data_IF_498020905468
#
_entry.id   IF_498020905468
#
_cell.length_a   1.000
_cell.length_b   1.000
_cell.length_c   1.000
_cell.angle_alpha   90.00
_cell.angle_beta   90.00
_cell.angle_gamma   90.00
#
_symmetry.space_group_name_H-M   'P 1'
#
loop_
_entity.id
_entity.type
_entity.pdbx_description
1 polymer ?
#
# COMPACT_ATOMS: atom_id res chain seq x y z
N UNK A 1 -1.35 9.24 -1.06
CA UNK A 1 -1.92 9.23 0.28
C UNK A 1 -2.27 9.04 1.19
N UNK A 2 -1.95 8.62 2.47
CA UNK A 2 -2.89 8.16 3.32
C UNK A 2 -3.97 9.08 4.31
N UNK A 3 -4.97 9.24 3.50
CA UNK A 3 -6.22 10.26 4.10
C UNK A 3 -6.46 10.08 6.34
N UNK A 4 -5.21 9.99 6.76
CA UNK A 4 -5.67 10.41 8.45
C UNK A 4 -5.96 11.53 8.84
N UNK A 5 -5.53 12.44 8.49
CA UNK A 5 -5.44 13.58 8.56
C UNK A 5 -5.63 14.98 6.89
N UNK A 6 -5.45 16.04 7.78
CA UNK A 6 -5.36 17.01 6.37
C UNK A 6 -3.77 17.03 6.25
N UNK A 7 -3.73 16.89 4.61
CA UNK A 7 -2.25 16.97 3.91
C UNK A 7 -1.91 18.71 4.56
N UNK A 8 -0.42 18.09 4.83
CA UNK A 8 0.90 19.28 5.41
C UNK A 8 1.33 19.30 4.45
N UNK A 9 2.93 21.05 4.24
CA UNK A 9 3.27 21.07 3.27
C UNK A 9 4.77 20.39 2.36
N UNK A 10 4.52 18.95 3.54
CA UNK A 10 5.71 17.95 3.24
C UNK A 10 4.54 17.26 2.19
N UNK A 11 3.71 16.88 2.18
CA UNK A 11 2.75 16.61 1.13
C UNK A 11 3.25 17.03 -0.43
N UNK A 12 2.41 18.41 0.18
CA UNK A 12 2.09 19.43 -0.89
C UNK A 12 3.81 19.46 -1.71
N UNK A 13 4.78 19.44 -1.59
CA UNK A 13 6.40 19.20 -1.64
C UNK A 13 6.40 18.22 -2.77
N UNK A 14 6.31 16.74 -2.31
CA UNK A 14 6.27 15.97 -3.06
C UNK A 14 5.31 16.15 -4.65
N UNK A 15 3.88 16.52 -4.04
CA UNK A 15 3.22 16.58 -5.33
C UNK A 15 3.27 18.27 -6.43
N UNK A 16 4.16 19.05 -6.41
CA UNK A 16 4.54 19.85 -6.99
C UNK A 16 6.11 19.60 -7.49
N UNK A 17 6.96 18.57 -6.80
CA UNK A 17 7.81 18.36 -7.31
C UNK A 17 7.89 17.65 -8.68
N UNK A 18 6.57 16.74 -8.43
CA UNK A 18 5.90 15.37 -9.67
C UNK A 18 5.37 16.26 -10.50
N UNK A 19 4.26 17.12 -10.21
CA UNK A 19 3.69 17.90 -11.36
C UNK A 19 4.85 19.01 -12.12
N UNK A 20 5.98 19.29 -11.76
CA UNK A 20 7.15 19.84 -12.25
C UNK A 20 7.59 18.94 -13.55
N UNK A 21 8.23 17.86 -13.08
CA UNK A 21 8.59 16.61 -13.84
C UNK A 21 7.47 16.35 -14.90
N UNK A 22 6.39 16.50 -14.77
CA UNK A 22 5.42 16.13 -15.90
C UNK A 22 5.26 16.95 -16.61
N UNK A 23 5.23 18.33 -16.23
CA UNK A 23 4.80 19.61 -16.77
C UNK A 23 6.33 19.48 -17.48
N UNK A 24 7.61 19.60 -17.42
CA UNK A 24 8.57 19.42 -17.78
C UNK A 24 9.03 18.63 -18.92
N UNK A 25 8.32 17.10 -18.91
CA UNK A 25 8.01 15.92 -20.32
C UNK A 25 7.50 16.33 -20.89
N UNK A 26 6.17 16.54 -20.97
CA UNK A 26 4.77 17.27 -21.30
C UNK A 26 5.73 18.39 -22.21
N UNK A 27 6.62 19.59 -21.85
CA UNK A 27 7.07 20.31 -23.00
C UNK A 27 8.04 19.95 -23.52
N UNK A 28 8.56 18.86 -23.32
CA UNK A 28 9.62 17.95 -24.16
C UNK A 28 9.17 17.35 -25.00
N UNK A 29 7.62 16.87 -25.27
CA UNK A 29 7.06 15.84 -26.24
C UNK A 29 7.30 14.82 -25.80
N UNK A 30 7.07 14.40 -24.38
CA UNK A 30 6.78 12.84 -23.94
C UNK A 30 5.42 12.54 -24.04
N UNK A 31 4.87 11.82 -24.08
CA UNK A 31 3.89 11.16 -23.41
C UNK A 31 3.76 11.08 -22.11
N UNK A 32 2.91 11.90 -21.15
CA UNK A 32 3.15 11.87 -19.49
C UNK A 32 2.06 11.56 -19.19
N UNK A 33 1.80 10.81 -18.24
CA UNK A 33 0.80 10.29 -17.38
C UNK A 33 1.14 10.41 -16.16
N UNK A 34 0.32 11.49 -15.15
CA UNK A 34 0.60 11.69 -14.04
C UNK A 34 -0.25 11.60 -12.46
N UNK A 35 -0.20 9.87 -12.47
CA UNK A 35 -0.72 9.71 -11.27
C UNK A 35 -0.53 10.38 -9.78
N UNK A 36 -2.18 10.55 -9.18
CA UNK A 36 -2.18 10.47 -7.89
C UNK A 36 -2.90 9.84 -7.52
N UNK A 37 -2.98 10.24 -6.02
CA UNK A 37 -3.99 9.08 -5.26
C UNK A 37 -4.36 9.10 -3.65
N UNK A 38 -4.93 8.29 -3.03
CA UNK A 38 -5.36 8.09 -1.68
C UNK A 38 -5.18 6.92 -0.97
N UNK A 39 -4.31 6.41 -0.53
CA UNK A 39 -4.27 4.95 0.25
C UNK A 39 -5.62 4.74 1.99
N UNK A 40 -6.64 4.22 1.16
CA UNK A 40 -7.42 4.57 2.20
C UNK A 40 -7.85 3.57 2.95
N UNK A 41 -7.61 2.57 3.25
CA UNK A 41 -7.94 1.06 3.81
C UNK A 41 -6.92 1.50 4.95
N UNK A 42 -7.59 0.63 6.17
CA UNK A 42 -6.76 0.04 7.37
C UNK A 42 -7.47 0.61 8.97
N UNK A 43 -7.02 -0.27 9.71
CA UNK A 43 -7.65 0.03 11.43
C UNK A 43 -7.28 1.54 11.78
N UNK A 44 -6.36 2.57 11.61
CA UNK A 44 -6.41 3.49 11.90
C UNK A 44 -7.32 4.42 11.45
N UNK A 45 -7.55 4.50 9.95
CA UNK A 45 -8.81 5.20 9.66
C UNK A 45 -10.06 4.65 10.14
N UNK A 46 -10.38 3.63 10.22
CA UNK A 46 -11.66 2.75 10.68
C UNK A 46 -12.03 3.80 12.31
N UNK A 47 -10.79 3.75 13.10
CA UNK A 47 -10.55 4.07 14.46
C UNK A 47 -11.17 5.43 14.45
N UNK A 48 -10.26 6.07 13.43
CA UNK A 48 -10.98 7.85 12.86
C UNK A 48 -12.21 8.26 12.98
N UNK A 49 -13.07 7.30 12.49
CA UNK A 49 -13.98 7.42 11.51
C UNK A 49 -15.02 6.90 12.64
N UNK A 50 -14.51 5.80 13.45
CA UNK A 50 -15.29 5.32 14.88
C UNK A 50 -15.62 6.88 15.43
N UNK A 51 -14.44 7.15 16.12
CA UNK A 51 -14.28 8.27 17.27
C UNK A 51 -15.41 9.64 16.81
N UNK A 52 -15.38 9.85 15.36
CA UNK A 52 -15.95 10.97 15.09
C UNK A 52 -17.42 10.47 14.82
N UNK A 53 -17.98 9.52 15.03
CA UNK A 53 -19.65 9.50 14.88
C UNK A 53 -20.18 8.98 13.31
N UNK A 54 -18.88 8.87 12.33
CA UNK A 54 -19.36 9.02 10.99
C UNK A 54 -18.77 7.03 10.39
N UNK A 55 -19.07 6.75 9.00
CA UNK A 55 -18.48 5.85 8.49
C UNK A 55 -16.95 5.88 7.96
N UNK A 56 -16.23 5.00 7.68
CA UNK A 56 -14.95 5.08 7.35
C UNK A 56 -15.22 5.66 5.62
N UNK A 57 -15.92 5.57 5.09
CA UNK A 57 -16.00 5.74 3.73
C UNK A 57 -16.35 7.13 4.07
N UNK A 58 -17.07 7.64 4.73
CA UNK A 58 -17.61 8.66 4.42
C UNK A 58 -16.22 9.65 5.31
N UNK A 59 -15.74 9.25 6.39
CA UNK A 59 -14.77 10.22 6.76
C UNK A 59 -12.88 10.30 5.48
N UNK A 60 -13.22 9.27 5.19
CA UNK A 60 -11.81 9.90 3.81
C UNK A 60 -13.22 10.13 2.56
N UNK A 61 -14.23 10.33 2.37
CA UNK A 61 -14.45 11.30 1.21
C UNK A 61 -14.22 12.57 1.60
N UNK A 62 -14.58 13.08 2.71
CA UNK A 62 -14.70 14.49 2.93
C UNK A 62 -13.00 14.58 3.02
N UNK A 63 -11.86 13.77 3.37
CA UNK A 63 -10.59 14.69 3.36
C UNK A 63 -10.30 14.31 2.02
N UNK A 64 -10.50 13.39 1.32
CA UNK A 64 -10.25 13.40 -0.14
C UNK A 64 -11.11 14.50 -0.95
N UNK A 65 -11.62 15.44 -0.67
CA UNK A 65 -12.29 16.77 -1.34
C UNK A 65 -11.25 17.03 -0.76
N UNK A 66 -10.88 17.13 -0.30
CA UNK A 66 -10.06 18.83 0.56
C UNK A 66 -8.46 18.79 0.08
N UNK A 67 -8.28 17.06 -0.27
CA UNK A 67 -7.08 16.73 -1.28
C UNK A 67 -7.12 17.27 -2.81
N UNK A 68 -8.29 17.26 -3.24
CA UNK A 68 -8.51 17.79 -4.59
C UNK A 68 -9.01 19.10 -4.71
N UNK A 69 -9.52 19.76 -3.56
CA UNK A 69 -9.70 21.20 -3.77
C UNK A 69 -7.83 21.72 -3.62
N UNK A 70 -7.13 21.38 -2.81
CA UNK A 70 -6.03 21.66 -2.60
C UNK A 70 -4.73 21.33 -3.66
N UNK A 71 -5.15 20.75 -4.23
CA UNK A 71 -4.95 20.52 -5.87
C UNK A 71 -5.12 21.16 -7.12
N UNK A 72 -6.41 21.89 -6.80
CA UNK A 72 -6.99 22.25 -7.66
C UNK A 72 -6.82 23.67 -7.57
N UNK A 73 -6.03 24.21 -6.16
CA UNK A 73 -5.81 25.28 -5.82
C UNK A 73 -4.40 25.63 -6.23
N UNK A 74 -3.71 24.45 -6.37
CA UNK A 74 -2.22 24.57 -6.55
C UNK A 74 -2.04 24.04 -8.30
N UNK A 75 -3.24 24.10 -9.20
CA UNK A 75 -3.16 24.05 -10.60
C UNK A 75 -2.31 22.50 -10.62
N UNK A 76 -2.71 21.69 -9.83
CA UNK A 76 -2.12 20.53 -9.69
C UNK A 76 -2.24 19.61 -11.36
N UNK A 77 -1.03 19.12 -12.49
CA UNK A 77 -1.74 18.88 -13.81
C UNK A 77 -2.06 17.08 -13.70
N UNK A 78 -2.37 16.59 -12.63
CA UNK A 78 -2.48 15.34 -13.05
C UNK A 78 -3.22 14.76 -13.73
N UNK A 79 -2.84 13.36 -14.01
CA UNK A 79 -4.38 12.68 -15.42
C UNK A 79 -5.48 11.73 -14.68
N UNK A 80 -5.01 11.27 -13.61
CA UNK A 80 -5.84 10.17 -12.96
C UNK A 80 -5.64 10.35 -11.37
N UNK A 81 -6.99 10.38 -10.43
CA UNK A 81 -6.41 10.44 -8.97
C UNK A 81 -7.34 8.83 -8.46
N UNK A 82 -6.11 8.17 -8.32
CA UNK A 82 -6.93 6.84 -8.35
C UNK A 82 -7.00 6.96 -6.30
N UNK A 83 -7.86 6.31 -5.81
CA UNK A 83 -8.42 5.68 -4.92
C UNK A 83 -8.76 3.87 -4.52
N UNK A 84 -8.05 3.64 -3.37
CA UNK A 84 -8.36 2.21 -3.07
C UNK A 84 -9.18 1.96 -2.69
N UNK A 85 -10.24 2.63 -2.54
CA UNK A 85 -11.65 2.67 -2.30
C UNK A 85 -12.85 2.58 -3.37
N UNK A 86 -12.41 2.69 -4.72
CA UNK A 86 -12.76 2.82 -6.14
C UNK A 86 -12.86 1.05 -6.58
N UNK A 87 -14.23 0.84 -6.65
CA UNK A 87 -14.66 -0.82 -7.09
C UNK A 87 -13.71 -0.85 -8.87
N UNK A 88 -12.98 0.23 -9.45
CA UNK A 88 -11.81 -0.42 -10.79
C UNK A 88 -10.85 -0.78 -9.31
N UNK A 89 -10.59 -0.51 -8.39
CA UNK A 89 -9.08 -0.79 -7.99
C UNK A 89 -9.57 -2.17 -7.26
N UNK A 90 -10.29 -2.12 -6.53
CA UNK A 90 -11.24 -3.19 -5.21
C UNK A 90 -11.20 -4.91 -6.34
N UNK A 91 -11.98 -4.46 -7.21
CA UNK A 91 -11.97 -5.73 -8.67
C UNK A 91 -10.53 -5.72 -9.07
N UNK A 92 -9.59 -4.87 -9.65
CA UNK A 92 -8.35 -5.34 -9.76
C UNK A 92 -7.07 -6.38 -8.25
N UNK A 93 -7.55 -5.55 -7.54
CA UNK A 93 -6.50 -6.12 -6.15
C UNK A 93 -7.27 -7.55 -5.90
N UNK A 94 -8.92 -8.01 -5.96
CA UNK A 94 -9.49 -9.37 -5.71
C UNK A 94 -9.13 -10.27 -7.19
N UNK A 95 -9.22 -9.77 -8.06
CA UNK A 95 -8.29 -10.41 -9.24
C UNK A 95 -6.88 -11.17 -9.70
N UNK A 96 -6.15 -10.22 -8.50
CA UNK A 96 -4.66 -10.54 -8.72
C UNK A 96 -4.38 -11.53 -7.41
N UNK A 97 -5.18 -11.41 -6.29
CA UNK A 97 -5.35 -11.81 -4.79
C UNK A 97 -5.54 -13.91 -5.52
N UNK A 98 -6.80 -13.88 -6.34
CA UNK A 98 -7.45 -14.88 -6.56
C UNK A 98 -6.27 -15.59 -7.66
N UNK A 99 -5.73 -14.73 -8.59
CA UNK A 99 -5.01 -15.34 -9.78
C UNK A 99 -3.69 -15.88 -8.92
N UNK A 100 -3.06 -15.22 -7.75
CA UNK A 100 -1.98 -15.81 -6.67
C UNK A 100 -1.99 -17.04 -6.02
N UNK A 101 -3.57 -16.51 -5.54
CA UNK A 101 -4.04 -17.89 -4.74
C UNK A 101 -3.92 -19.01 -5.90
N UNK A 102 -4.73 -19.27 -6.93
CA UNK A 102 -4.59 -20.92 -7.69
C UNK A 102 -3.82 -20.90 -7.86
N UNK A 103 -2.44 -19.96 -8.57
CA UNK A 103 -1.19 -20.07 -8.49
C UNK A 103 -0.67 -20.96 -7.79
N UNK A 104 -0.93 -21.18 -5.89
CA UNK A 104 -0.34 -21.74 -4.85
C UNK A 104 1.17 -20.50 -4.34
N UNK A 105 1.09 -19.49 -5.10
CA UNK A 105 1.72 -18.36 -4.37
C UNK A 105 1.18 -17.38 -3.13
N UNK A 106 -0.12 -17.71 -2.70
CA UNK A 106 -0.84 -17.59 -1.71
C UNK A 106 -1.28 -18.88 -1.36
N UNK A 107 -1.12 -18.78 0.47
CA UNK A 107 -1.53 -19.40 1.54
C UNK A 107 -2.05 -19.18 2.50
N UNK A 108 -2.98 -20.14 3.63
CA UNK A 108 -3.36 -19.56 5.09
C UNK A 108 -2.05 -20.24 5.93
N UNK A 109 -2.05 -19.00 6.77
CA UNK A 109 -0.71 -19.29 7.81
C UNK A 109 -1.30 -18.91 8.89
N UNK A 110 -0.16 -18.66 10.32
CA UNK A 110 -0.72 -17.99 11.19
C UNK A 110 0.42 -16.71 11.33
N UNK A 111 0.16 -15.76 11.82
CA UNK A 111 1.02 -14.67 11.76
C UNK A 111 1.26 -14.27 13.15
N UNK A 112 2.40 -14.44 13.61
CA UNK A 112 2.93 -14.54 15.13
C UNK A 112 3.68 -13.11 15.45
N UNK A 113 3.27 -11.88 16.05
CA UNK A 113 3.77 -11.00 16.21
C UNK A 113 3.88 -10.50 18.55
N UNK A 114 4.18 -9.23 18.26
CA UNK A 114 3.95 -8.59 19.86
C UNK A 114 2.55 -7.62 19.29
N UNK A 115 1.44 -8.31 19.91
CA UNK A 115 0.30 -7.28 20.01
C UNK A 115 0.03 -6.44 20.83
N UNK A 116 -0.31 -5.60 20.57
CA UNK A 116 -0.91 -4.11 21.61
C UNK A 116 -2.56 -4.09 21.52
N UNK A 117 -3.10 -4.88 22.58
CA UNK A 117 -4.54 -4.96 22.84
C UNK A 117 -5.21 -3.85 22.55
N UNK A 118 -5.14 -2.22 23.10
CA UNK A 118 -5.80 -1.65 23.07
C UNK A 118 -5.65 -0.49 21.74
N UNK A 119 -4.12 -1.02 20.88
CA UNK A 119 -4.08 -0.02 19.93
C UNK A 119 -4.40 -1.06 18.53
N UNK A 120 -5.10 -2.59 18.75
CA UNK A 120 -5.33 -3.81 18.41
C UNK A 120 -4.33 -3.49 16.75
N UNK A 121 -3.05 -3.67 17.21
CA UNK A 121 -1.95 -3.69 16.07
C UNK A 121 -0.94 -4.83 16.83
N UNK A 122 -0.59 -5.48 15.58
CA UNK A 122 0.85 -6.05 15.51
C UNK A 122 1.97 -5.74 15.03
N UNK A 123 2.91 -6.04 16.38
CA UNK A 123 4.43 -5.36 16.33
C UNK A 123 5.23 -6.19 15.44
N UNK A 124 6.37 -6.45 15.18
CA UNK A 124 8.01 -6.84 15.13
C UNK A 124 8.51 -6.47 16.95
N UNK A 125 8.95 -7.09 17.04
CA UNK A 125 10.26 -7.39 18.09
C UNK A 125 10.67 -5.93 17.86
N UNK A 126 11.50 -5.52 16.85
CA UNK A 126 12.21 -4.43 16.32
C UNK A 126 11.72 -2.90 16.19
N UNK A 127 10.06 -3.02 16.19
CA UNK A 127 9.32 -2.54 15.78
C UNK A 127 9.01 -1.40 17.26
N UNK A 128 9.66 -2.45 18.47
CA UNK A 128 8.76 -2.24 19.36
C UNK A 128 9.97 -0.84 20.27
N UNK A 129 9.60 -0.12 21.32
CA UNK A 129 10.59 1.09 21.74
C UNK A 129 10.04 0.90 23.34
N UNK A 130 11.53 -0.02 24.01
CA UNK A 130 11.49 -0.47 25.15
C UNK A 130 10.54 -1.45 25.65
N UNK A 131 10.54 -2.23 24.70
CA UNK A 131 9.38 -3.07 24.42
C UNK A 131 7.91 -2.97 24.93
N UNK A 132 7.52 -1.34 24.66
CA UNK A 132 5.96 -1.56 24.61
C UNK A 132 5.60 -0.92 23.15
N UNK A 133 4.37 -0.82 23.29
CA UNK A 133 3.65 -0.41 21.74
C UNK A 133 4.67 0.77 21.48
N UNK A 134 5.08 1.46 19.96
CA UNK A 134 5.11 2.74 19.72
C UNK A 134 4.13 3.72 19.46
N UNK A 135 2.93 3.39 18.94
CA UNK A 135 2.02 4.50 19.73
C UNK A 135 1.21 4.48 20.17
N UNK A 136 1.84 3.51 21.80
CA UNK A 136 0.78 4.31 22.90
C UNK A 136 1.24 4.06 23.80
N UNK A 137 2.67 3.63 23.94
CA UNK A 137 3.40 3.19 25.34
C UNK A 137 3.17 2.41 25.97
N UNK A 138 2.01 1.26 25.76
CA UNK A 138 1.27 0.23 26.63
C UNK A 138 2.02 -0.81 26.42
N UNK A 139 2.31 -1.63 27.60
CA UNK A 139 2.70 -3.07 27.14
C UNK A 139 2.32 -4.14 26.20
N UNK A 140 3.09 -4.86 25.31
CA UNK A 140 2.17 -5.62 24.27
C UNK A 140 2.70 -7.31 24.72
N UNK A 141 1.81 -8.24 24.31
CA UNK A 141 1.89 -9.18 24.71
C UNK A 141 2.03 -10.49 22.98
N UNK A 142 2.54 -11.02 23.38
CA UNK A 142 2.68 -12.46 21.92
C UNK A 142 1.30 -12.69 21.72
N UNK A 143 0.49 -12.69 20.70
CA UNK A 143 -0.21 -12.93 19.52
C UNK A 143 -0.02 -13.79 18.37
N UNK A 144 -1.26 -14.21 18.21
CA UNK A 144 -1.17 -15.32 16.58
C UNK A 144 -2.47 -14.76 16.36
N UNK A 145 -2.19 -14.36 14.87
CA UNK A 145 -3.43 -14.13 14.17
C UNK A 145 -3.22 -15.25 12.66
N UNK A 146 -4.32 -15.80 12.64
CA UNK A 146 -4.87 -16.45 11.14
C UNK A 146 -4.45 -15.79 9.91
N UNK A 147 -3.98 -15.70 9.04
CA UNK A 147 -3.43 -14.70 7.78
C UNK A 147 -3.56 -15.20 6.50
N UNK A 148 -3.89 -14.21 5.67
CA UNK A 148 -3.17 -14.81 4.25
C UNK A 148 -1.06 -14.50 4.21
N UNK A 149 -0.50 -15.37 3.10
CA UNK A 149 0.76 -14.74 3.01
C UNK A 149 1.48 -15.31 1.85
N UNK A 150 1.91 -14.20 1.04
CA UNK A 150 2.82 -14.21 0.31
C UNK A 150 4.01 -15.12 -0.15
N UNK A 151 4.15 -15.65 -0.80
CA UNK A 151 5.36 -16.72 -1.21
C UNK A 151 6.85 -15.73 -1.44
N UNK A 152 6.82 -14.51 -0.64
CA UNK A 152 8.00 -13.80 -1.26
C UNK A 152 9.14 -14.39 -1.53
N UNK A 153 9.61 -15.38 -0.65
CA UNK A 153 10.87 -16.27 -0.59
C UNK A 153 11.27 -16.81 -2.05
N UNK A 154 9.92 -17.49 -2.22
CA UNK A 154 9.56 -17.93 -3.78
C UNK A 154 10.53 -16.94 -4.36
N UNK A 155 10.45 -16.00 -4.78
CA UNK A 155 10.88 -15.25 -5.99
C UNK A 155 12.12 -14.90 -5.70
N UNK A 156 12.85 -14.84 -4.81
CA UNK A 156 14.18 -14.36 -4.18
C UNK A 156 15.16 -14.31 -5.35
N UNK A 157 15.26 -15.82 -5.91
CA UNK A 157 16.41 -15.53 -7.07
C UNK A 157 16.05 -14.75 -8.11
N UNK A 158 14.76 -14.72 -8.73
CA UNK A 158 14.69 -14.16 -10.04
C UNK A 158 14.64 -12.61 -9.58
N UNK A 159 14.44 -12.41 -8.41
CA UNK A 159 14.28 -10.71 -7.50
C UNK A 159 15.72 -10.35 -8.40
N UNK A 160 17.25 -11.23 -7.77
CA UNK A 160 18.67 -11.36 -7.99
C UNK A 160 18.68 -11.12 -9.42
N UNK A 161 18.32 -12.09 -10.22
CA UNK A 161 18.87 -12.29 -11.45
C UNK A 161 18.24 -10.77 -12.16
N UNK A 162 16.97 -10.22 -11.75
CA UNK A 162 16.53 -8.93 -12.64
C UNK A 162 17.41 -7.94 -12.33
N UNK A 163 17.88 -7.70 -10.65
CA UNK A 163 18.42 -6.57 -10.50
C UNK A 163 19.96 -6.60 -11.18
N UNK A 164 20.88 -7.53 -11.33
CA UNK A 164 21.82 -8.36 -11.43
C UNK A 164 22.03 -7.63 -12.80
N UNK A 165 21.37 -8.37 -13.83
CA UNK A 165 20.97 -8.70 -15.19
C UNK A 165 20.31 -7.64 -16.25
N UNK A 166 19.68 -6.91 -15.49
CA UNK A 166 18.93 -5.53 -16.15
C UNK A 166 19.34 -4.48 -15.49
N UNK A 167 18.61 -2.96 -16.36
CA UNK A 167 18.97 -2.18 -15.54
C UNK A 167 17.50 -1.40 -14.97
N UNK A 168 16.46 -2.67 -14.35
CA UNK A 168 15.70 -2.52 -13.68
C UNK A 168 15.27 -1.26 -12.50
N UNK A 169 16.82 -1.86 -12.00
CA UNK A 169 16.44 -0.32 -10.54
C UNK A 169 17.95 0.29 -10.95
N UNK A 170 17.77 1.60 -11.12
CA UNK A 170 18.35 2.74 -11.00
C UNK A 170 18.70 4.15 -9.80
N UNK A 171 19.44 4.41 -9.18
CA UNK A 171 21.07 4.07 -9.96
C UNK A 171 21.61 2.58 -9.21
N UNK A 172 22.63 2.60 -9.53
CA UNK A 172 23.34 1.43 -9.17
C UNK A 172 23.82 1.07 -7.57
N UNK A 173 23.94 2.76 -7.20
CA UNK A 173 23.97 2.36 -5.58
C UNK A 173 22.86 2.10 -4.79
N UNK A 174 21.32 1.99 -5.15
CA UNK A 174 20.42 1.82 -4.94
C UNK A 174 20.03 -0.02 -5.07
N UNK A 175 20.13 -0.09 -6.58
CA UNK A 175 20.26 -2.08 -6.79
C UNK A 175 21.31 -2.15 -5.71
N UNK A 176 22.45 -1.69 -5.91
CA UNK A 176 23.49 -2.72 -4.62
C UNK A 176 22.60 -2.97 -3.21
N UNK A 177 22.31 -1.51 -3.16
CA UNK A 177 21.54 -1.90 -1.74
C UNK A 177 20.13 -2.96 -1.88
N UNK A 178 19.75 -2.39 -2.37
CA UNK A 178 18.63 -3.67 -2.42
C UNK A 178 19.11 -5.08 -3.17
N UNK A 179 20.05 -5.53 -3.43
CA UNK A 179 20.46 -6.50 -3.63
C UNK A 179 21.64 -7.22 -2.15
N UNK A 180 21.56 -6.69 -1.61
CA UNK A 180 22.41 -6.49 -0.15
C UNK A 180 21.23 -7.19 0.33
N UNK A 181 20.22 -6.17 0.21
CA UNK A 181 18.84 -6.53 1.61
C UNK A 181 18.47 -8.27 1.02
N UNK A 182 17.92 -8.12 -0.22
CA UNK A 182 17.59 -9.41 -0.46
C UNK A 182 18.56 -10.95 -0.39
N UNK A 183 19.68 -10.77 -0.51
CA UNK A 183 20.93 -11.97 -0.10
C UNK A 183 20.67 -12.42 1.20
N UNK A 184 20.44 -11.74 2.11
CA UNK A 184 20.04 -11.93 3.27
C UNK A 184 19.06 -12.46 3.65
N UNK A 185 18.18 -13.14 2.84
CA UNK A 185 16.88 -13.87 2.35
C UNK A 185 16.02 -13.32 2.87
N UNK A 186 14.36 -13.52 1.86
CA UNK A 186 13.31 -12.67 1.71
C UNK A 186 12.31 -13.26 3.06
N UNK A 187 11.55 -13.14 3.62
CA UNK A 187 10.28 -13.78 4.19
C UNK A 187 9.02 -13.45 3.38
N UNK A 188 8.34 -14.47 3.55
CA UNK A 188 6.89 -14.44 3.52
C UNK A 188 6.22 -13.26 3.89
N UNK A 189 5.48 -12.39 3.32
CA UNK A 189 5.18 -11.36 3.10
C UNK A 189 3.28 -11.50 3.91
N UNK A 190 2.98 -10.92 4.56
CA UNK A 190 1.49 -11.03 5.35
C UNK A 190 0.75 -10.32 4.44
N UNK A 191 -0.87 -10.80 3.62
CA UNK A 191 -0.73 -9.87 2.93
C UNK A 191 -2.37 -9.64 3.47
N UNK A 192 -3.08 -10.09 4.33
CA UNK A 192 -4.00 -9.92 5.07
C UNK A 192 -4.64 -9.78 6.54
N UNK A 193 -5.44 -9.39 7.41
CA UNK A 193 -5.72 -8.72 8.31
C UNK A 193 -7.09 -9.28 8.80
N UNK A 194 -7.16 -9.83 9.96
CA UNK A 194 -8.49 -10.53 10.35
C UNK A 194 -9.40 -9.24 11.79
N UNK A 195 -8.16 -8.18 12.31
CA UNK A 195 -8.69 -7.54 13.29
C UNK A 195 -9.35 -6.84 13.10
N UNK A 196 -9.61 -5.86 12.04
CA UNK A 196 -10.24 -4.89 11.14
C UNK A 196 -11.08 -4.96 10.14
N UNK A 197 -12.61 -4.30 9.81
CA UNK A 197 -13.02 -4.26 8.85
C UNK A 197 -13.04 -3.68 7.98
N UNK A 198 -12.26 -2.24 7.75
CA UNK A 198 -12.31 -1.49 6.72
C UNK A 198 -10.80 -1.77 6.37
N UNK A 199 -11.37 -2.62 5.00
CA UNK A 199 -10.11 -2.68 3.99
C UNK A 199 -10.98 -3.59 3.03
N UNK A 200 -10.36 -4.09 1.73
CA UNK A 200 -10.76 -4.55 0.71
C UNK A 200 -10.88 -6.18 0.77
N UNK A 201 -12.39 -7.03 0.99
CA UNK A 201 -12.29 -8.55 1.61
C UNK A 201 -11.32 -9.48 0.95
N UNK A 202 -11.17 -10.04 1.32
CA UNK A 202 -10.49 -11.57 0.65
C UNK A 202 -11.50 -12.66 -0.07
N UNK A 203 -11.48 -12.51 -1.67
CA UNK A 203 -12.31 -12.87 -2.34
C UNK A 203 -13.46 -14.83 -2.17
N UNK A 204 -12.43 -15.07 -1.34
CA UNK A 204 -12.56 -16.61 -0.68
C UNK A 204 -12.70 -16.85 0.82
N UNK A 205 -12.48 -15.77 1.50
CA UNK A 205 -12.32 -15.77 3.29
C UNK A 205 -13.02 -14.32 3.54
N UNK A 206 -14.13 -13.87 3.80
CA UNK A 206 -14.97 -13.25 4.05
C UNK A 206 -14.41 -12.03 5.32
N UNK A 207 -13.77 -13.24 6.35
CA UNK A 207 -13.46 -12.74 7.51
C UNK A 207 -11.80 -11.97 7.51
N UNK A 208 -11.07 -12.14 6.63
CA UNK A 208 -10.04 -11.27 5.86
C UNK A 208 -10.55 -10.34 5.33
N UNK A 209 -9.54 -8.72 5.29
CA UNK A 209 -9.32 -7.83 4.32
C UNK A 209 -7.76 -8.04 4.01
N UNK A 210 -7.93 -7.65 2.35
CA UNK A 210 -6.28 -7.45 2.06
C UNK A 210 -5.59 -6.40 2.86
N UNK A 211 -4.16 -6.67 2.82
CA UNK A 211 -3.81 -5.44 3.89
C UNK A 211 -2.71 -4.57 2.76
N UNK A 212 -2.24 -3.51 3.84
CA UNK A 212 -1.43 -2.19 2.27
C UNK A 212 -0.56 -3.00 1.71
N UNK A 213 0.19 -3.89 1.63
CA UNK A 213 1.06 -4.30 0.40
C UNK A 213 0.43 -4.90 -0.89
N UNK A 214 -0.11 -5.53 -0.85
CA UNK A 214 -1.24 -5.83 -1.86
C UNK A 214 -2.51 -5.31 -2.56
N UNK A 215 -3.05 -4.11 -1.65
CA UNK A 215 -3.91 -3.63 -1.64
C UNK A 215 -3.02 -2.10 -2.42
N UNK A 216 -2.18 -1.29 -1.32
CA UNK A 216 -2.08 -0.16 -1.98
C UNK A 216 -1.08 -0.13 -3.44
N UNK A 217 -0.17 -1.08 -3.47
CA UNK A 217 0.78 -1.30 -4.20
C UNK A 217 0.48 -1.93 -5.81
N UNK A 218 -0.92 -2.33 -5.65
CA UNK A 218 -1.92 -2.90 -6.77
C UNK A 218 -2.16 -1.30 -7.24
N UNK A 219 -2.45 -0.07 -6.94
CA UNK A 219 -2.73 0.96 -7.71
C UNK A 219 -2.17 1.02 -9.04
N UNK A 220 -0.39 0.73 -8.80
CA UNK A 220 -0.38 1.00 -9.99
C UNK A 220 -0.56 0.73 -11.38
N UNK A 221 -0.54 -0.94 -10.96
CA UNK A 221 -1.14 -1.71 -11.83
C UNK A 221 -2.56 -1.65 -12.46
N UNK A 222 -3.44 -1.19 -11.31
CA UNK A 222 -4.86 -0.02 -11.54
C UNK A 222 -5.16 0.96 -12.61
N UNK A 223 -4.04 1.55 -12.41
CA UNK A 223 -4.26 3.01 -13.08
C UNK A 223 -3.61 2.65 -15.04
N UNK A 224 -2.44 2.06 -14.64
CA UNK A 224 -2.17 1.72 -16.20
C UNK A 224 -2.74 0.34 -16.99
N UNK A 225 -3.43 -0.16 -16.30
CA UNK A 225 -4.04 -1.52 -17.34
C UNK A 225 -4.49 -1.39 -18.16
N UNK A 226 -4.98 -0.16 -17.88
CA UNK A 226 -5.86 0.33 -19.21
C UNK A 226 -5.66 1.33 -20.42
N UNK A 227 -4.33 1.42 -19.87
CA UNK A 227 -3.10 2.09 -21.00
C UNK A 227 -2.15 1.94 -21.68
N UNK A 228 -1.88 0.75 -21.43
CA UNK A 228 -0.07 0.58 -21.45
C UNK A 228 -0.37 -1.39 -21.97
N UNK A 229 -1.16 -2.07 -20.38
CA UNK A 229 -1.03 -3.60 -20.79
C UNK A 229 -1.91 -4.60 -22.36
N UNK A 230 -2.58 -3.41 -23.19
CA UNK A 230 -2.90 -3.69 -24.01
C UNK A 230 -2.41 -4.07 -25.47
N UNK A 231 -1.29 -3.39 -25.41
CA UNK A 231 -0.40 -3.42 -26.24
C UNK A 231 0.97 -4.35 -26.38
N UNK A 232 0.40 -5.35 -25.64
CA UNK A 232 1.56 -5.90 -25.93
C UNK A 232 1.04 -7.72 -25.71
#
# INVERSE_FOLDING_TARGET
>A
YYPSSNLHIGHTYCTVMADAMARFKRLSGYDVRFLTGTDEHGQKIQTIAEEKGVTPQAYVDGVVAGIKDLWKTMEISYDDFIRTTEDRHVQRVQAIFNKMYEKGDIYKGEYEGMYCTPCESFWTESQLVDGCCPDCGRPVQKAKEEAYFFKLSKYQDRLIDLLENTDFLEPETRRNEMLGFIRQGLDDLCISRSTFDWGIPVPIDGKHVIYVWLDALTNYITAVSYTHLRAH
#
